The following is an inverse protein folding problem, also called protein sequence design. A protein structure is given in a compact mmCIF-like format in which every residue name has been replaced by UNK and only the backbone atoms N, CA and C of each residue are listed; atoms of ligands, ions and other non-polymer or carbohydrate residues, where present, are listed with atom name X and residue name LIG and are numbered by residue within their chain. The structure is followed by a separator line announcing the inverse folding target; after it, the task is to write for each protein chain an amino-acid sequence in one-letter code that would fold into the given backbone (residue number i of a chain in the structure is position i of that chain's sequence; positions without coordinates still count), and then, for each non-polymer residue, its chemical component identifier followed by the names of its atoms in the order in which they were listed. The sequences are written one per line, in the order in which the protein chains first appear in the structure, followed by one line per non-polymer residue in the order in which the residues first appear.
data_IF_635552951016
#
_entry.id   IF_635552951016
#
_cell.length_a   1.000
_cell.length_b   1.000
_cell.length_c   1.000
_cell.angle_alpha   90.00
_cell.angle_beta   90.00
_cell.angle_gamma   90.00
#
_symmetry.space_group_name_H-M   'P 1'
#
loop_
_entity.id
_entity.type
_entity.pdbx_description
1 polymer ?
#
# COMPACT_ATOMS: atom_id res chain seq x y z
N UNK A 1 7.08 -6.08 14.13
CA UNK A 1 6.20 -5.58 13.40
C UNK A 1 5.84 -6.34 12.49
N UNK A 2 4.47 -6.74 11.96
CA UNK A 2 4.04 -7.42 11.08
C UNK A 2 4.00 -6.86 9.31
N UNK A 3 4.96 -7.32 8.42
CA UNK A 3 5.14 -6.67 7.42
C UNK A 3 3.54 -6.54 6.44
N UNK A 4 3.30 -7.92 6.86
CA UNK A 4 1.95 -8.57 5.86
C UNK A 4 1.06 -7.74 6.44
N UNK A 5 0.47 -7.04 7.21
CA UNK A 5 0.01 -6.00 8.12
C UNK A 5 -0.01 -4.40 7.31
N UNK A 6 1.62 -4.19 7.82
CA UNK A 6 1.66 -3.23 7.00
C UNK A 6 1.48 -2.89 5.57
N UNK A 7 1.77 -3.75 4.42
CA UNK A 7 1.12 -3.54 3.44
C UNK A 7 0.06 -3.29 2.92
N UNK A 8 -0.77 -4.27 3.73
CA UNK A 8 -1.74 -4.06 3.60
C UNK A 8 -2.98 -2.72 3.56
N UNK A 9 -2.92 -2.26 4.58
CA UNK A 9 -2.69 -1.00 5.59
C UNK A 9 -2.49 0.48 4.35
N UNK A 10 -1.24 -0.19 3.44
CA UNK A 10 -0.82 1.20 3.30
C UNK A 10 -1.37 0.93 1.53
N UNK A 11 -1.40 -0.59 1.37
CA UNK A 11 -2.38 -0.92 -0.09
C UNK A 11 -3.32 -0.04 -0.11
N UNK A 12 -4.81 -0.54 1.23
CA UNK A 12 -5.95 0.30 1.54
C UNK A 12 -6.09 1.51 1.12
N UNK A 13 -5.29 2.27 2.41
CA UNK A 13 -5.22 3.64 2.38
C UNK A 13 -4.89 4.17 1.49
N UNK A 14 -4.39 3.72 0.33
CA UNK A 14 -3.50 4.35 -0.76
C UNK A 14 -4.90 4.33 -1.84
N UNK A 15 -5.37 2.95 -1.81
CA UNK A 15 -6.53 2.35 -2.64
C UNK A 15 -7.52 3.58 -2.27
N UNK A 16 -7.97 3.60 -1.27
CA UNK A 16 -8.62 4.85 -0.56
C UNK A 16 -8.57 6.55 -1.10
N UNK A 17 -7.14 6.64 -1.06
CA UNK A 17 -6.70 7.96 -1.70
C UNK A 17 -7.32 7.94 -2.94
N UNK A 18 -7.29 7.11 -3.99
CA UNK A 18 -7.03 7.08 -4.87
C UNK A 18 -8.64 7.40 -5.79
N UNK A 19 -9.34 6.95 -4.64
CA UNK A 19 -11.54 7.08 -4.77
C UNK A 19 -11.60 5.87 -5.68
N UNK A 20 -10.71 4.10 -4.94
CA UNK A 20 -11.13 3.21 -5.69
C UNK A 20 -11.70 2.10 -4.67
N UNK A 21 -12.62 1.49 -5.28
CA UNK A 21 -13.42 0.05 -4.69
C UNK A 21 -12.05 -1.13 -4.91
N UNK A 22 -12.48 -1.64 -3.89
CA UNK A 22 -11.45 -3.01 -4.46
C UNK A 22 -12.11 -4.00 -5.58
N UNK A 23 -13.21 -3.48 -6.14
CA UNK A 23 -13.69 -4.14 -6.78
C UNK A 23 -12.75 -3.24 -8.30
N UNK A 24 -12.95 -2.20 -8.58
CA UNK A 24 -12.20 -0.90 -9.44
C UNK A 24 -10.62 -1.67 -9.30
N UNK A 25 -10.08 -1.87 -8.27
CA UNK A 25 -8.52 -2.05 -7.65
C UNK A 25 -8.67 -3.76 -8.41
N UNK A 26 -9.13 -4.64 -8.22
CA UNK A 26 -9.19 -5.51 -9.21
C UNK A 26 -9.07 -5.54 -10.75
N UNK A 27 -9.96 -4.68 -11.03
CA UNK A 27 -10.19 -4.64 -12.49
C UNK A 27 -8.50 -3.79 -12.81
N UNK A 28 -8.15 -3.06 -12.41
CA UNK A 28 -6.90 -2.44 -12.84
C UNK A 28 -5.75 -3.16 -12.93
N UNK A 29 -5.80 -4.13 -11.64
CA UNK A 29 -4.86 -4.59 -11.47
C UNK A 29 -4.45 -5.94 -11.77
N UNK A 30 -5.50 -6.53 -12.21
CA UNK A 30 -5.34 -7.73 -12.81
C UNK A 30 -6.00 -9.28 -11.60
N UNK A 31 -5.57 -8.47 -10.06
CA UNK A 31 -5.43 -9.20 -9.23
C UNK A 31 -7.12 -9.71 -8.73
N UNK A 32 -7.40 -10.75 -8.25
CA UNK A 32 -8.71 -11.00 -7.83
C UNK A 32 -9.15 -10.28 -6.47
N UNK A 33 -10.69 -10.13 -6.77
CA UNK A 33 -10.47 -9.12 -5.67
C UNK A 33 -10.62 -9.58 -4.04
N UNK A 34 -10.76 -11.54 -4.09
CA UNK A 34 -10.71 -12.43 -2.87
C UNK A 34 -8.83 -11.79 -2.66
N UNK A 35 -8.13 -12.39 -2.96
CA UNK A 35 -6.56 -11.91 -3.01
C UNK A 35 -6.77 -10.19 -2.40
N UNK A 36 -7.22 -9.22 -3.43
CA UNK A 36 -7.09 -7.79 -2.84
C UNK A 36 -7.75 -7.55 -1.18
N UNK A 37 -8.57 -8.74 -1.06
CA UNK A 37 -9.22 -8.57 0.12
C UNK A 37 -8.56 -9.08 1.19
N UNK A 38 -7.84 -10.00 0.84
CA UNK A 38 -7.01 -10.95 1.99
C UNK A 38 -5.42 -10.06 2.08
N UNK A 39 -4.80 -9.53 1.10
CA UNK A 39 -4.02 -8.51 1.06
C UNK A 39 -3.84 -7.28 1.85
N UNK A 40 -5.48 -6.65 1.89
CA UNK A 40 -5.57 -5.47 2.55
C UNK A 40 -5.70 -5.80 4.75
N UNK A 41 -6.01 -7.09 3.95
CA UNK A 41 -5.95 -7.55 5.86
C UNK A 41 -4.76 -8.31 6.34
N UNK A 42 -4.22 -8.48 5.48
CA UNK A 42 -2.77 -8.81 5.98
C UNK A 42 -2.43 -10.13 6.07
N UNK A 43 -3.41 -10.81 5.18
CA UNK A 43 -3.09 -12.16 5.33
C UNK A 43 -2.65 -12.63 3.94
N UNK A 44 -1.62 -12.53 3.18
CA UNK A 44 -0.80 -12.21 1.86
C UNK A 44 0.25 -11.68 2.32
N UNK A 45 0.90 -12.30 1.04
CA UNK A 45 2.64 -12.50 1.57
C UNK A 45 3.22 -12.03 -0.21
N UNK A 46 2.96 -10.99 -0.18
CA UNK A 46 3.16 -10.14 -1.54
C UNK A 46 4.52 -10.35 -2.19
N UNK A 47 4.79 -10.78 -3.31
CA UNK A 47 6.32 -10.62 -3.81
C UNK A 47 6.97 -9.73 -3.89
N UNK A 48 8.39 -9.26 -4.22
CA UNK A 48 8.72 -7.69 -4.68
C UNK A 48 7.80 -7.61 -6.45
N UNK A 49 7.79 -8.93 -6.85
CA UNK A 49 7.26 -8.40 -8.31
C UNK A 49 5.82 -8.20 -7.87
N UNK A 50 5.10 -8.59 -6.74
CA UNK A 50 3.48 -8.70 -6.55
C UNK A 50 3.39 -7.35 -5.92
N UNK A 51 4.76 -6.25 -5.76
CA UNK A 51 4.30 -5.26 -4.88
C UNK A 51 4.44 -4.22 -5.96
N UNK A 52 5.19 -4.01 -6.57
CA UNK A 52 5.41 -3.71 -8.01
C UNK A 52 4.42 -3.41 -8.61
N UNK A 53 3.71 -4.11 -8.76
CA UNK A 53 2.34 -4.53 -9.71
C UNK A 53 1.31 -3.45 -9.35
N UNK A 54 1.05 -3.92 -7.86
CA UNK A 54 0.38 -3.47 -7.04
C UNK A 54 -0.01 -1.85 -7.21
N UNK A 55 1.52 -1.54 -6.87
CA UNK A 55 1.82 0.04 -6.67
C UNK A 55 1.84 0.85 -8.00
N UNK A 56 2.12 0.37 -9.15
CA UNK A 56 1.77 0.17 -10.91
C UNK A 56 0.03 0.70 -10.61
N UNK A 57 -0.52 -0.29 -10.47
CA UNK A 57 -2.38 -0.09 -10.59
C UNK A 57 -2.75 0.71 -9.53
N UNK A 58 -2.15 0.99 -8.59
CA UNK A 58 -2.30 2.41 -7.74
C UNK A 58 -1.45 3.71 -8.25
N UNK A 59 -1.08 3.82 -8.92
CA UNK A 59 -0.15 4.86 -9.52
C UNK A 59 0.61 5.68 -8.27
N UNK A 60 1.19 4.51 -7.95
CA UNK A 60 2.09 4.91 -6.35
C UNK A 60 3.79 4.05 -6.79
N UNK A 61 4.52 4.34 -5.57
CA UNK A 61 5.82 4.03 -5.91
C UNK A 61 5.52 2.79 -5.05
N UNK A 62 6.45 1.94 -5.38
CA UNK A 62 6.51 0.44 -4.65
C UNK A 62 7.16 0.44 -2.86
N UNK A 63 8.11 1.65 -3.16
CA UNK A 63 8.65 1.69 -1.30
C UNK A 63 7.47 2.75 -0.38
N UNK A 64 6.12 3.65 -1.20
CA UNK A 64 5.01 3.66 -0.53
C UNK A 64 4.20 2.34 0.27
N UNK A 65 4.19 1.38 -0.45
CA UNK A 65 3.45 -0.03 -0.07
C UNK A 65 4.37 -0.65 1.44
N UNK A 66 5.67 -0.11 1.44
CA UNK A 66 6.39 -0.63 2.80
C UNK A 66 6.67 0.61 3.78
N UNK A 67 6.03 2.08 3.31
CA UNK A 67 6.22 2.61 4.30
C UNK A 67 5.78 2.79 5.62
N UNK A 68 6.56 3.00 6.71
CA UNK A 68 5.80 3.27 8.06
C UNK A 68 4.19 4.39 7.88
N UNK A 69 3.33 4.27 8.72
CA UNK A 69 2.03 4.51 8.48
C UNK A 69 2.27 5.36 9.55
N UNK A 70 1.89 6.74 8.96
CA UNK A 70 2.53 8.01 10.25
C UNK A 70 1.45 8.36 10.57
N UNK A 71 1.29 8.54 11.82
CA UNK A 71 0.64 8.94 12.75
C UNK A 71 0.63 7.81 13.93
N UNK A 72 1.22 6.90 13.90
CA UNK A 72 1.93 5.85 14.48
C UNK A 72 3.18 5.86 14.89
N UNK A 73 3.97 6.62 14.06
CA UNK A 73 4.94 6.23 14.09
C UNK A 73 5.52 8.27 15.09
N UNK A 74 5.03 8.52 15.61
CA UNK A 74 5.13 9.59 16.32
C UNK A 74 6.06 10.18 15.23
N UNK A 75 6.10 10.38 14.92
CA UNK A 75 6.23 11.24 14.30
C UNK A 75 6.84 11.57 13.66
N UNK A 76 7.04 11.93 13.56
CA UNK A 76 7.49 11.92 13.25
C UNK A 76 8.28 12.24 12.51
N UNK A 77 8.81 12.38 11.82
CA UNK A 77 8.17 13.00 11.05
C UNK A 77 8.93 13.61 10.58
N UNK A 78 9.38 13.63 9.86
CA UNK A 78 9.62 14.15 9.01
C UNK A 78 10.01 14.03 8.33
N UNK A 79 10.06 14.37 8.32
CA UNK A 79 10.05 14.54 7.57
C UNK A 79 10.27 15.28 7.01
N UNK A 80 10.50 14.95 7.07
CA UNK A 80 10.73 15.17 6.29
C UNK A 80 10.46 15.04 5.48
N UNK A 81 10.73 15.22 5.86
CA UNK A 81 10.62 15.43 5.17
C UNK A 81 10.78 15.72 4.27
N UNK A 82 11.17 15.60 4.40
CA UNK A 82 10.92 16.06 3.94
C UNK A 82 10.88 16.51 2.84
N UNK A 83 11.28 16.34 3.34
CA UNK A 83 11.68 16.41 2.51
C UNK A 83 12.21 16.92 1.50
N UNK A 84 12.45 16.33 1.57
CA UNK A 84 13.00 16.47 1.44
C UNK A 84 13.32 17.05 0.36
N UNK A 85 13.43 17.06 0.38
CA UNK A 85 13.16 17.28 0.57
C UNK A 85 13.96 17.64 -0.36
N UNK A 86 14.28 17.38 -0.34
CA UNK A 86 14.62 17.46 -0.83
C UNK A 86 14.92 17.84 -1.30
#
# INVERSE_FOLDING_TARGET
MDMRRLVGENVRRIRQDRGLTQEQFADLSGFSQQYLSGLERGRRNPTVVTLFELATALKAQPVELLAPIEGTASGQTPSTSKKRRR
#
